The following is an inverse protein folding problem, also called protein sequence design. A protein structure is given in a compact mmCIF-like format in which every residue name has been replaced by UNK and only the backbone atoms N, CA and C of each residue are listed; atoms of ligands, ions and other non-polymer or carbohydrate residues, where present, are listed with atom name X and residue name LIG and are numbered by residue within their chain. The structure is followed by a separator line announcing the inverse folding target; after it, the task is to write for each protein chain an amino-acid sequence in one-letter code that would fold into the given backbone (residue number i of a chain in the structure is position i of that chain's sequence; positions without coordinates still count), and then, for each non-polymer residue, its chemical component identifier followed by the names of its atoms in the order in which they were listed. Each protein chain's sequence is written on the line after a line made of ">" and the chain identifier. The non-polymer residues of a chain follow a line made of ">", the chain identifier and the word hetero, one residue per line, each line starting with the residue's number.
data_IF_631390708716
#
_entry.id   IF_631390708716
#
_cell.length_a   1.000
_cell.length_b   1.000
_cell.length_c   1.000
_cell.angle_alpha   90.00
_cell.angle_beta   90.00
_cell.angle_gamma   90.00
#
_symmetry.space_group_name_H-M   'P 1'
#
loop_
_entity.id
_entity.type
_entity.pdbx_description
1 polymer ?
#
# COMPACT_ATOMS: atom_id res chain seq x y z
N UNK A 1 27.53 15.47 11.10
CA UNK A 1 26.83 14.73 11.14
C UNK A 1 26.70 13.71 10.58
N UNK A 2 25.74 12.39 10.76
CA UNK A 2 25.70 11.13 9.92
C UNK A 2 24.47 11.32 9.21
N UNK A 3 24.28 11.12 8.46
CA UNK A 3 23.53 11.23 7.30
C UNK A 3 22.75 9.56 6.26
N UNK A 4 21.58 9.39 6.89
CA UNK A 4 21.58 8.00 5.25
C UNK A 4 20.96 8.88 4.01
N UNK A 5 21.21 8.25 3.02
CA UNK A 5 20.10 8.97 1.74
C UNK A 5 19.51 7.67 1.42
N UNK A 6 18.28 8.12 0.83
CA UNK A 6 17.14 7.21 0.26
C UNK A 6 17.62 6.83 -1.00
N UNK A 7 17.55 5.64 -1.31
CA UNK A 7 18.33 4.38 -2.55
C UNK A 7 17.32 5.27 -3.88
N UNK A 8 16.82 5.53 -3.75
CA UNK A 8 15.77 6.39 -4.63
C UNK A 8 14.61 7.34 -4.58
N UNK A 9 14.20 8.22 -5.39
CA UNK A 9 13.16 8.96 -5.32
C UNK A 9 11.79 8.91 -4.90
N UNK A 10 11.30 8.82 -3.76
CA UNK A 10 10.53 8.12 -2.65
C UNK A 10 9.30 8.70 -3.60
N UNK A 11 9.24 9.73 -4.13
CA UNK A 11 7.66 10.66 -4.41
C UNK A 11 8.42 11.45 -5.79
N UNK A 12 7.40 11.64 -7.17
CA UNK A 12 7.04 12.25 -7.97
C UNK A 12 6.58 13.11 -8.65
N UNK A 13 6.31 14.23 -9.59
CA UNK A 13 5.58 15.23 -9.73
C UNK A 13 4.61 15.79 -8.42
N UNK A 14 5.72 16.11 -7.56
CA UNK A 14 5.44 17.42 -6.54
C UNK A 14 6.58 18.38 -6.89
N UNK A 15 6.00 20.06 -6.66
CA UNK A 15 6.60 20.67 -6.46
C UNK A 15 7.57 21.16 -5.07
N UNK A 16 8.62 21.66 -4.98
CA UNK A 16 9.62 22.26 -4.14
C UNK A 16 8.48 22.56 -2.92
N UNK A 17 7.88 23.79 -3.54
CA UNK A 17 6.85 24.65 -2.49
C UNK A 17 5.45 23.59 -1.65
N UNK A 18 5.52 22.50 -2.46
CA UNK A 18 4.35 21.93 -1.79
C UNK A 18 5.26 20.62 -0.43
N UNK A 19 6.52 20.53 -0.65
CA UNK A 19 7.47 19.67 0.04
C UNK A 19 7.98 20.80 1.14
N UNK A 20 8.20 21.95 0.81
CA UNK A 20 8.27 22.92 1.76
C UNK A 20 7.47 23.53 2.80
N UNK A 21 5.81 23.63 2.18
CA UNK A 21 5.04 23.87 3.08
C UNK A 21 4.76 22.77 4.29
N UNK A 22 5.35 21.26 4.06
CA UNK A 22 5.42 20.24 4.49
C UNK A 22 6.30 20.34 5.46
N UNK A 23 7.11 21.10 5.03
CA UNK A 23 8.64 21.02 6.16
C UNK A 23 9.63 20.07 5.67
N UNK A 24 9.36 19.34 4.66
CA UNK A 24 10.26 17.93 4.11
C UNK A 24 11.54 18.54 3.53
N UNK A 25 11.54 19.61 3.02
CA UNK A 25 12.97 20.63 2.34
C UNK A 25 14.09 20.86 3.42
N UNK A 26 13.13 21.59 4.51
CA UNK A 26 14.41 21.75 5.64
C UNK A 26 14.66 20.90 6.38
N UNK A 27 13.57 20.10 6.85
CA UNK A 27 13.40 19.12 8.15
C UNK A 27 12.19 19.19 9.08
N UNK A 28 12.01 18.14 9.29
CA UNK A 28 10.90 17.44 9.76
C UNK A 28 11.24 16.53 10.85
N UNK A 29 11.00 16.31 12.05
CA UNK A 29 11.44 15.38 12.93
C UNK A 29 10.20 14.04 12.66
N UNK A 30 10.92 13.10 12.66
CA UNK A 30 11.38 11.68 12.85
C UNK A 30 11.90 10.91 13.67
N UNK A 31 10.93 10.03 14.08
CA UNK A 31 11.48 8.89 15.06
C UNK A 31 11.71 7.48 14.36
N UNK A 32 12.70 7.01 14.41
CA UNK A 32 12.88 5.19 14.43
C UNK A 32 13.57 4.36 14.69
N UNK A 33 13.64 3.33 15.65
CA UNK A 33 14.80 2.42 16.12
C UNK A 33 14.73 3.21 17.54
N UNK A 34 14.23 4.30 17.80
CA UNK A 34 14.89 4.68 19.06
C UNK A 34 15.46 5.83 19.28
N UNK A 35 15.81 6.52 18.22
CA UNK A 35 16.28 7.15 17.44
C UNK A 35 15.42 8.93 17.18
N UNK A 36 16.26 9.70 17.39
CA UNK A 36 15.50 10.88 16.11
C UNK A 36 16.37 11.35 15.27
N UNK A 37 15.76 11.35 14.27
CA UNK A 37 16.33 12.13 12.88
C UNK A 37 15.44 13.12 12.51
N UNK A 38 16.16 14.23 11.34
CA UNK A 38 15.52 15.15 10.53
C UNK A 38 15.58 14.44 8.99
N UNK A 39 14.25 14.57 8.52
CA UNK A 39 13.78 13.97 7.62
C UNK A 39 14.00 15.50 6.51
N UNK A 40 14.58 15.55 5.59
CA UNK A 40 14.45 16.54 4.78
C UNK A 40 15.35 16.37 3.22
N UNK A 41 15.08 17.38 2.58
CA UNK A 41 15.96 17.57 1.33
C UNK A 41 17.57 17.36 1.72
N UNK A 42 18.32 16.64 0.57
CA UNK A 42 20.39 16.77 0.69
C UNK A 42 20.26 18.30 0.34
N UNK A 43 21.09 19.01 0.88
CA UNK A 43 22.08 20.38 0.30
C UNK A 43 22.74 20.01 -1.14
N UNK A 44 22.43 20.74 -2.50
CA UNK A 44 22.92 20.29 -3.61
C UNK A 44 23.49 21.34 -4.54
N UNK A 45 23.62 22.54 -3.59
CA UNK A 45 24.65 23.47 -3.77
C UNK A 45 23.82 24.50 -5.08
N UNK A 46 23.79 26.29 -5.09
CA UNK A 46 23.02 27.04 -5.98
C UNK A 46 23.58 27.27 -6.75
N UNK A 47 24.52 26.32 -7.60
CA UNK A 47 25.29 27.00 -8.76
C UNK A 47 25.76 25.96 -9.05
N UNK A 48 25.77 25.63 -10.90
CA UNK A 48 26.85 24.69 -11.43
C UNK A 48 27.79 26.11 -12.28
N UNK A 49 29.03 25.41 -11.89
CA UNK A 49 29.96 25.80 -13.52
C UNK A 49 30.00 24.91 -14.34
N UNK A 50 29.68 25.91 -15.21
CA UNK A 50 29.32 25.09 -16.73
C UNK A 50 30.45 24.96 -17.11
N UNK A 51 31.30 24.33 -17.19
CA UNK A 51 32.22 24.06 -17.91
C UNK A 51 32.60 23.09 -18.01
N UNK A 52 32.34 22.48 -20.16
CA UNK A 52 32.55 21.24 -20.75
C UNK A 52 31.83 19.89 -20.28
N UNK A 53 31.11 19.66 -21.12
CA UNK A 53 30.06 18.17 -20.85
C UNK A 53 30.85 17.28 -20.63
N UNK A 54 32.27 17.63 -20.32
CA UNK A 54 32.82 16.18 -19.69
C UNK A 54 34.02 16.41 -18.59
N UNK A 55 33.33 17.69 -17.90
CA UNK A 55 34.10 18.12 -16.60
C UNK A 55 32.61 17.77 -15.49
N UNK A 56 33.46 16.66 -14.49
CA UNK A 56 32.53 16.72 -13.41
C UNK A 56 31.81 17.70 -12.91
N UNK A 57 30.64 18.40 -13.00
CA UNK A 57 29.82 19.71 -12.44
C UNK A 57 29.84 19.37 -11.42
N UNK A 58 30.90 20.19 -10.71
CA UNK A 58 30.91 20.15 -9.28
C UNK A 58 29.81 21.33 -9.19
N UNK A 59 28.62 21.26 -8.28
CA UNK A 59 28.01 22.57 -7.79
C UNK A 59 28.59 23.03 -7.10
N UNK A 60 28.50 24.66 -6.40
CA UNK A 60 28.96 25.32 -5.92
C UNK A 60 27.75 25.85 -4.96
N UNK A 61 28.48 25.92 -3.55
CA UNK A 61 29.46 25.49 -2.84
C UNK A 61 29.82 23.98 -3.10
N UNK A 62 30.51 23.63 -2.97
CA UNK A 62 31.16 21.84 -3.37
C UNK A 62 31.41 21.90 -1.69
N UNK A 63 31.31 22.13 -0.62
CA UNK A 63 30.76 21.38 0.51
C UNK A 63 29.41 21.08 0.30
N UNK A 64 28.37 21.12 -0.14
CA UNK A 64 26.77 20.38 -0.17
C UNK A 64 27.30 19.04 0.03
N UNK A 65 25.68 18.54 0.63
CA UNK A 65 25.69 16.97 0.96
C UNK A 65 25.66 16.41 -0.24
N UNK A 66 24.89 16.43 -1.47
CA UNK A 66 24.75 15.52 -2.58
C UNK A 66 26.27 15.27 -3.43
N UNK A 67 26.84 16.44 -3.11
CA UNK A 67 28.64 16.85 -3.82
C UNK A 67 29.72 15.21 -3.00
N UNK A 68 29.46 15.44 -1.36
CA UNK A 68 30.13 14.62 -0.39
C UNK A 68 29.87 13.36 -0.35
N UNK A 69 28.42 12.77 -0.43
CA UNK A 69 27.99 11.34 -0.81
C UNK A 69 27.92 10.71 -2.08
N UNK A 70 28.37 11.71 -3.02
CA UNK A 70 28.97 11.20 -4.21
C UNK A 70 30.34 11.31 -4.57
N UNK A 71 31.35 11.66 -3.51
CA UNK A 71 32.49 11.13 -3.58
C UNK A 71 33.05 10.76 -2.19
N UNK A 72 32.41 10.50 -1.25
CA UNK A 72 32.77 9.91 -0.24
C UNK A 72 32.99 8.39 -0.59
N UNK A 73 33.08 7.64 -1.56
CA UNK A 73 33.13 6.49 -2.03
C UNK A 73 33.85 6.23 -3.65
N UNK A 74 35.18 5.85 -3.76
CA UNK A 74 35.67 6.01 -5.13
C UNK A 74 35.40 5.14 -6.44
N UNK A 75 34.89 4.31 -5.50
CA UNK A 75 34.72 2.83 -6.37
C UNK A 75 32.81 2.42 -6.90
N UNK A 76 31.95 3.07 -5.77
CA UNK A 76 31.27 3.08 -5.90
C UNK A 76 29.99 4.61 -5.35
N UNK A 77 29.18 5.49 -5.99
CA UNK A 77 28.62 6.36 -5.59
C UNK A 77 27.72 5.86 -4.66
N UNK A 78 27.61 6.71 -3.24
CA UNK A 78 26.26 6.11 -2.65
C UNK A 78 25.48 6.79 -2.90
N UNK A 79 24.30 7.57 -4.11
CA UNK A 79 23.40 7.60 -4.74
C UNK A 79 23.47 6.60 -5.68
N UNK A 80 22.24 6.12 -5.21
CA UNK A 80 21.52 5.23 -6.21
C UNK A 80 20.77 5.40 -7.15
N UNK A 81 19.80 4.67 -8.10
CA UNK A 81 18.77 4.37 -9.07
C UNK A 81 18.73 6.40 -8.93
N UNK A 82 19.75 6.84 -9.70
CA UNK A 82 19.48 8.32 -10.02
C UNK A 82 19.17 8.47 -11.65
N UNK A 83 19.20 7.71 -12.52
CA UNK A 83 19.00 7.91 -14.10
C UNK A 83 17.75 7.77 -14.21
N UNK A 84 17.73 9.07 -14.88
CA UNK A 84 16.28 9.57 -15.20
C UNK A 84 15.01 9.98 -14.31
N UNK A 85 15.68 10.34 -13.48
CA UNK A 85 15.11 11.14 -12.14
C UNK A 85 16.01 11.95 -11.51
N UNK A 86 15.66 13.61 -11.19
CA UNK A 86 15.71 14.06 -10.32
C UNK A 86 15.52 14.18 -9.22
N UNK A 87 16.58 14.59 -7.89
CA UNK A 87 16.31 15.36 -6.39
C UNK A 87 16.19 16.28 -6.22
N UNK A 88 14.91 16.68 -5.64
CA UNK A 88 14.60 18.02 -5.18
C UNK A 88 16.01 18.25 -4.19
N UNK A 89 17.04 19.79 -3.89
CA UNK A 89 17.84 19.71 -3.40
C UNK A 89 17.09 21.51 -2.52
N UNK A 90 17.80 21.57 -1.39
CA UNK A 90 17.71 22.69 -0.21
C UNK A 90 17.54 23.83 -0.81
N UNK A 91 18.67 23.94 -1.91
CA UNK A 91 19.06 25.33 -2.24
C UNK A 91 18.59 26.09 -3.09
N UNK A 92 18.46 27.50 -3.91
CA UNK A 92 17.71 28.23 -4.41
C UNK A 92 19.03 28.38 -5.49
N UNK A 93 18.85 28.67 -6.64
CA UNK A 93 19.38 29.14 -7.60
C UNK A 93 20.14 30.23 -7.46
N UNK A 94 20.92 30.60 -7.27
CA UNK A 94 21.62 31.79 -7.09
C UNK A 94 21.74 33.06 -8.20
N UNK A 95 21.54 32.76 -9.24
CA UNK A 95 21.00 33.76 -10.18
C UNK A 95 19.06 34.29 -10.36
N UNK A 96 18.63 33.20 -9.74
CA UNK A 96 17.38 33.39 -10.12
C UNK A 96 16.39 32.66 -8.74
N UNK A 97 16.30 33.43 -7.77
CA UNK A 97 15.36 32.77 -6.58
C UNK A 97 14.10 32.23 -6.37
N UNK A 98 13.54 32.20 -7.78
CA UNK A 98 12.36 31.63 -8.51
C UNK A 98 12.28 30.12 -8.40
N UNK A 99 13.76 29.74 -8.63
CA UNK A 99 14.37 28.40 -9.34
C UNK A 99 15.21 27.55 -8.27
N UNK A 100 15.10 26.31 -7.87
CA UNK A 100 15.47 25.58 -7.21
C UNK A 100 16.20 24.30 -7.75
N UNK A 101 17.73 24.30 -6.88
CA UNK A 101 18.83 23.25 -7.10
C UNK A 101 18.07 21.26 -7.34
N UNK A 102 18.30 20.96 -8.86
CA UNK A 102 18.10 19.73 -8.05
C UNK A 102 19.07 18.51 -8.97
N UNK A 103 19.35 17.73 -8.82
CA UNK A 103 20.40 16.39 -9.15
C UNK A 103 20.06 15.53 -9.29
N UNK A 104 20.71 14.78 -10.31
CA UNK A 104 21.11 13.12 -11.21
C UNK A 104 20.18 13.35 -12.20
N UNK A 105 19.28 12.22 -12.62
CA UNK A 105 18.97 12.47 -14.19
C UNK A 105 19.91 11.40 -14.64
N UNK A 106 21.02 11.84 -15.71
CA UNK A 106 22.03 11.45 -16.47
C UNK A 106 22.80 12.91 -16.82
N UNK A 107 24.11 12.79 -15.85
CA UNK A 107 25.00 11.78 -15.23
C UNK A 107 24.44 12.35 -13.64
N UNK A 108 24.28 11.16 -12.71
CA UNK A 108 24.53 11.41 -11.10
C UNK A 108 24.98 12.44 -10.67
N UNK A 109 25.99 13.23 -11.17
CA UNK A 109 26.46 14.67 -10.51
C UNK A 109 26.03 15.77 -11.35
N UNK A 110 25.12 15.52 -12.26
CA UNK A 110 24.31 16.90 -12.96
C UNK A 110 23.65 17.58 -11.67
N UNK A 111 23.73 18.40 -12.31
CA UNK A 111 23.03 19.63 -11.58
C UNK A 111 21.91 20.33 -12.41
N UNK A 112 20.99 20.89 -12.36
CA UNK A 112 20.20 21.65 -12.86
C UNK A 112 19.05 22.28 -12.19
N UNK A 113 18.65 24.02 -12.43
CA UNK A 113 17.53 24.72 -11.61
C UNK A 113 15.91 24.46 -12.30
N UNK A 114 14.95 23.96 -11.43
CA UNK A 114 13.83 24.42 -11.95
C UNK A 114 12.96 24.94 -11.29
N UNK A 115 11.61 25.49 -11.77
CA UNK A 115 10.81 26.09 -10.75
C UNK A 115 9.94 25.76 -9.91
N UNK A 116 10.15 26.88 -9.04
CA UNK A 116 9.51 25.80 -7.52
C UNK A 116 8.47 25.30 -7.02
N UNK A 117 7.85 25.89 -7.68
CA UNK A 117 6.04 25.88 -7.26
C UNK A 117 5.32 24.96 -9.02
N UNK A 118 6.29 24.66 -9.92
CA UNK A 118 6.13 23.81 -10.94
C UNK A 118 6.15 22.19 -10.58
N UNK A 119 5.76 21.27 -11.08
CA UNK A 119 5.48 19.96 -11.23
C UNK A 119 6.19 19.18 -11.98
N UNK A 120 7.00 18.58 -12.32
CA UNK A 120 7.93 17.92 -13.19
C UNK A 120 7.43 16.03 -13.18
N UNK A 121 7.64 15.63 -13.70
CA UNK A 121 7.07 13.86 -13.79
C UNK A 121 8.49 12.83 -13.73
N UNK A 122 10.04 13.83 -14.08
CA UNK A 122 10.81 13.24 -13.48
C UNK A 122 12.07 14.32 -12.66
N UNK A 123 11.56 15.06 -11.80
CA UNK A 123 11.58 15.59 -10.55
C UNK A 123 10.53 15.30 -9.27
N UNK A 124 11.53 14.82 -8.35
CA UNK A 124 11.13 14.57 -7.10
C UNK A 124 11.81 14.22 -5.80
N UNK A 125 11.58 14.18 -4.81
CA UNK A 125 11.66 13.79 -3.21
C UNK A 125 12.74 12.90 -2.98
N UNK A 126 13.77 13.14 -2.82
CA UNK A 126 14.98 12.05 -2.36
C UNK A 126 15.26 12.56 -1.07
N UNK A 127 14.99 12.11 0.23
CA UNK A 127 15.12 12.59 1.43
C UNK A 127 16.50 12.00 2.16
N UNK A 128 16.92 12.99 3.15
CA UNK A 128 18.30 12.47 4.05
C UNK A 128 17.70 12.39 5.27
N UNK A 129 18.26 11.15 5.81
CA UNK A 129 17.65 11.60 7.40
C UNK A 129 19.06 11.94 8.28
N UNK A 130 18.94 12.62 8.83
CA UNK A 130 20.30 13.49 9.89
C UNK A 130 20.02 12.53 10.90
N UNK A 131 21.09 12.28 11.69
CA UNK A 131 20.61 11.74 13.08
C UNK A 131 21.43 12.89 13.68
N UNK A 132 19.84 13.40 14.69
CA UNK A 132 20.31 14.39 15.46
C UNK A 132 20.84 14.23 17.28
N UNK A 133 20.65 13.11 17.52
CA UNK A 133 21.07 12.75 18.68
C UNK A 133 22.98 12.63 18.74
N UNK A 134 23.34 13.38 19.51
CA UNK A 134 24.51 14.03 19.77
C UNK A 134 25.40 12.68 20.62
N UNK A 135 24.51 12.28 21.18
CA UNK A 135 25.14 10.49 21.98
C UNK A 135 25.26 9.62 20.90
N UNK A 136 24.78 9.43 19.92
CA UNK A 136 25.39 8.73 18.88
C UNK A 136 26.00 8.93 17.67
N UNK A 137 26.82 10.32 17.55
CA UNK A 137 27.58 10.79 16.88
C UNK A 137 28.85 9.77 17.05
N UNK A 138 29.12 9.02 17.70
CA UNK A 138 30.20 7.78 17.65
C UNK A 138 29.57 6.52 17.50
N UNK A 139 30.69 5.43 16.99
CA UNK A 139 30.03 3.78 17.07
C UNK A 139 29.13 3.76 17.87
N UNK A 140 29.01 4.01 19.53
CA UNK A 140 28.70 3.55 20.39
C UNK A 140 27.05 3.85 21.02
N UNK A 141 26.21 4.42 19.43
CA UNK A 141 25.07 4.66 19.84
C UNK A 141 24.42 4.08 19.41
N UNK A 142 24.90 3.28 17.85
CA UNK A 142 23.83 2.87 16.72
C UNK A 142 24.59 1.66 16.98
N UNK A 143 23.12 0.85 17.13
CA UNK A 143 23.11 -0.55 16.35
C UNK A 143 22.38 -1.32 15.45
N UNK A 144 22.50 -2.26 14.51
CA UNK A 144 21.81 -2.37 13.30
C UNK A 144 21.27 -3.83 13.89
N UNK A 145 20.13 -3.77 13.16
CA UNK A 145 19.58 -5.15 13.68
C UNK A 145 18.77 -6.05 12.32
N UNK A 146 19.65 -6.81 11.90
CA UNK A 146 19.05 -7.66 10.73
C UNK A 146 17.36 -8.14 10.80
N UNK A 147 16.49 -7.83 9.60
CA UNK A 147 15.35 -7.99 9.91
C UNK A 147 15.33 -9.61 8.56
N UNK A 148 15.06 -10.78 9.01
CA UNK A 148 15.36 -11.91 7.85
C UNK A 148 14.33 -12.23 7.97
N UNK A 149 13.76 -12.18 6.55
CA UNK A 149 12.38 -12.61 6.07
C UNK A 149 11.52 -14.23 6.08
N UNK A 150 12.50 -14.67 6.42
CA UNK A 150 12.74 -16.56 6.59
C UNK A 150 11.92 -17.13 5.41
N UNK A 151 11.80 -16.87 3.78
CA UNK A 151 11.72 -16.89 2.77
C UNK A 151 10.41 -15.63 2.30
N UNK A 152 10.09 -15.14 3.26
CA UNK A 152 8.64 -13.85 2.60
C UNK A 152 9.24 -12.66 1.58
N UNK A 153 8.93 -12.12 1.34
CA UNK A 153 9.05 -10.94 0.63
C UNK A 153 8.85 -9.74 1.06
N UNK A 154 9.38 -8.15 0.51
CA UNK A 154 8.74 -6.64 1.16
C UNK A 154 8.82 -6.16 -0.31
N UNK A 155 7.99 -5.93 -1.29
CA UNK A 155 7.91 -5.30 -2.30
C UNK A 155 8.03 -6.07 -3.56
N UNK A 156 8.20 -7.45 -3.06
CA UNK A 156 8.77 -8.17 -4.52
C UNK A 156 10.33 -8.77 -3.88
N UNK A 157 11.07 -8.01 -3.24
CA UNK A 157 12.27 -8.41 -3.07
C UNK A 157 12.12 -9.34 -1.58
N UNK A 158 12.87 -10.41 -1.71
CA UNK A 158 13.37 -11.57 -0.63
C UNK A 158 14.63 -11.31 -0.22
N UNK A 159 15.29 -10.21 -0.59
CA UNK A 159 16.45 -9.27 0.29
C UNK A 159 16.16 -9.11 1.74
N UNK A 160 17.00 -9.70 2.47
CA UNK A 160 16.52 -9.42 4.27
C UNK A 160 16.89 -7.54 4.49
N UNK A 161 16.09 -7.43 5.47
CA UNK A 161 16.35 -5.81 5.56
C UNK A 161 17.43 -5.52 6.87
N UNK A 162 17.44 -4.21 6.63
CA UNK A 162 18.47 -3.76 7.74
C UNK A 162 18.15 -2.57 8.56
N UNK A 163 17.49 -2.40 10.14
CA UNK A 163 17.15 -1.31 10.71
C UNK A 163 18.14 -0.76 11.59
N UNK A 164 18.44 0.43 11.76
CA UNK A 164 18.95 0.95 12.22
C UNK A 164 18.41 1.55 14.06
N UNK A 165 19.33 1.14 15.03
CA UNK A 165 18.90 1.54 16.59
C UNK A 165 19.38 1.88 17.36
N UNK A 166 18.56 2.49 18.30
CA UNK A 166 19.93 3.02 19.45
C UNK A 166 19.99 1.74 20.34
N UNK A 167 21.75 1.62 20.76
CA UNK A 167 22.35 1.14 21.19
C UNK A 167 21.95 0.74 22.92
N UNK A 168 21.55 -0.46 23.05
CA UNK A 168 21.48 -0.66 25.01
C UNK A 168 20.06 -0.09 25.27
N UNK A 169 18.84 0.19 24.01
CA UNK A 169 17.50 0.11 24.45
C UNK A 169 16.75 -1.06 23.62
N UNK A 170 15.70 -0.33 23.49
CA UNK A 170 14.52 -1.01 23.15
C UNK A 170 13.82 -0.48 21.53
N UNK A 171 13.50 -1.27 20.58
CA UNK A 171 12.86 -0.70 19.05
C UNK A 171 11.65 -1.53 19.13
N UNK A 172 10.64 -0.90 18.20
CA UNK A 172 9.59 -1.81 17.89
C UNK A 172 9.83 -2.61 17.28
N UNK A 173 8.82 -3.86 16.99
CA UNK A 173 9.25 -5.17 16.22
C UNK A 173 8.31 -4.63 15.20
N UNK A 174 8.82 -5.09 13.92
CA UNK A 174 7.78 -4.56 12.27
C UNK A 174 6.35 -5.05 12.71
N UNK A 175 5.66 -3.99 12.06
CA UNK A 175 4.46 -4.89 12.14
C UNK A 175 3.60 -6.13 11.14
N UNK A 176 5.05 -5.94 9.56
CA UNK A 176 4.47 -7.16 8.82
C UNK A 176 3.13 -6.94 8.36
N UNK A 177 3.08 -5.84 7.85
CA UNK A 177 1.61 -5.74 6.93
C UNK A 177 2.51 -5.91 5.79
N UNK A 178 3.30 -5.38 5.97
CA UNK A 178 4.37 -5.53 4.61
C UNK A 178 4.78 -6.33 3.75
N UNK A 179 4.36 -7.61 4.49
CA UNK A 179 4.93 -8.65 4.04
C UNK A 179 4.49 -9.88 3.30
N UNK A 180 4.79 -10.09 2.11
CA UNK A 180 4.57 -11.32 1.67
C UNK A 180 5.26 -12.84 2.24
N UNK A 181 3.73 -13.71 2.13
CA UNK A 181 4.11 -14.59 2.65
C UNK A 181 5.24 -16.13 1.76
N UNK A 182 5.86 -16.35 1.76
CA UNK A 182 6.67 -17.28 0.93
C UNK A 182 5.66 -18.43 0.72
N UNK A 183 4.86 -19.07 1.14
CA UNK A 183 3.77 -19.59 0.68
C UNK A 183 2.41 -19.46 0.58
N UNK A 184 1.44 -20.17 -0.04
CA UNK A 184 0.51 -19.91 -0.16
C UNK A 184 -0.01 -20.94 1.53
N UNK A 185 -1.26 -20.70 1.94
CA UNK A 185 -1.91 -20.38 3.37
C UNK A 185 -0.90 -20.59 4.58
N UNK A 186 -0.04 -19.10 4.60
CA UNK A 186 0.81 -19.61 5.82
C UNK A 186 0.70 -17.88 6.00
N UNK A 187 0.12 -17.74 7.49
CA UNK A 187 0.31 -16.14 7.63
C UNK A 187 1.30 -15.18 8.35
N UNK A 188 1.87 -14.45 8.60
CA UNK A 188 2.54 -13.42 9.61
C UNK A 188 2.45 -13.72 10.98
N UNK A 189 3.24 -14.63 11.98
CA UNK A 189 3.14 -15.04 13.27
C UNK A 189 4.33 -14.82 14.24
N UNK A 190 4.46 -13.09 13.67
CA UNK A 190 5.45 -12.58 14.32
C UNK A 190 7.00 -12.79 14.27
N UNK A 191 7.69 -12.23 15.11
CA UNK A 191 9.39 -12.64 15.30
C UNK A 191 9.80 -13.59 16.09
N UNK A 192 10.94 -13.81 15.91
CA UNK A 192 12.01 -14.90 16.87
C UNK A 192 13.16 -13.82 16.96
N UNK A 193 14.11 -13.57 17.83
CA UNK A 193 15.51 -13.04 18.07
C UNK A 193 15.82 -13.46 19.02
N UNK A 194 17.03 -14.23 19.24
CA UNK A 194 17.54 -14.16 20.65
C UNK A 194 17.21 -15.60 21.80
N UNK A 195 16.39 -16.63 20.90
CA UNK A 195 15.61 -17.28 21.43
C UNK A 195 14.22 -17.37 22.04
N UNK A 196 13.48 -15.88 21.90
CA UNK A 196 12.61 -15.37 22.42
C UNK A 196 11.59 -15.25 20.78
N UNK A 197 10.39 -15.00 21.51
CA UNK A 197 9.38 -14.67 19.98
C UNK A 197 8.81 -13.46 20.73
N UNK A 198 8.23 -12.38 19.64
CA UNK A 198 8.64 -10.90 19.66
C UNK A 198 6.54 -10.86 18.81
N UNK A 199 5.94 -10.58 19.16
CA UNK A 199 4.41 -9.72 18.15
C UNK A 199 4.95 -8.96 17.20
N UNK A 200 4.61 -8.66 16.29
CA UNK A 200 4.47 -7.49 15.55
C UNK A 200 4.09 -6.03 16.87
N UNK A 201 4.59 -5.19 16.52
CA UNK A 201 4.29 -3.67 17.54
C UNK A 201 4.98 -3.95 18.96
N UNK A 202 5.75 -5.45 18.87
CA UNK A 202 6.21 -5.34 20.60
C UNK A 202 8.07 -4.88 20.57
N UNK A 203 8.16 -4.24 21.61
CA UNK A 203 9.31 -4.04 22.08
C UNK A 203 10.20 -5.34 22.09
N UNK A 204 11.49 -4.71 21.50
CA UNK A 204 12.41 -6.14 21.28
C UNK A 204 13.72 -5.22 21.70
N UNK A 205 14.62 -5.68 22.33
CA UNK A 205 15.47 -5.02 23.27
C UNK A 205 16.60 -5.15 21.50
N UNK A 206 17.50 -3.48 21.70
CA UNK A 206 18.41 -3.60 20.58
C UNK A 206 20.11 -4.53 20.75
N UNK A 207 20.20 -5.53 21.61
CA UNK A 207 21.17 -6.71 21.48
C UNK A 207 20.37 -7.88 20.91
N UNK A 208 19.45 -7.64 20.16
CA UNK A 208 18.90 -9.10 19.20
C UNK A 208 19.84 -8.44 17.91
N UNK A 209 20.92 -9.38 17.49
CA UNK A 209 21.17 -9.11 16.09
C UNK A 209 20.57 -9.08 14.66
N UNK A 210 19.61 -10.10 15.12
CA UNK A 210 18.45 -10.23 14.33
C UNK A 210 17.44 -10.99 14.54
N UNK A 211 16.23 -10.30 13.84
CA UNK A 211 14.58 -10.62 14.05
C UNK A 211 14.06 -11.40 12.45
N UNK A 212 14.01 -12.71 13.04
CA UNK A 212 13.61 -13.71 12.12
C UNK A 212 12.58 -13.77 11.46
N UNK A 213 11.55 -13.91 11.00
CA UNK A 213 9.99 -13.65 10.39
C UNK A 213 9.60 -14.80 10.73
N UNK A 214 8.36 -15.25 11.70
CA UNK A 214 7.82 -16.54 11.79
C UNK A 214 6.55 -16.08 11.17
N UNK A 215 6.62 -17.78 9.85
CA UNK A 215 5.41 -17.58 9.86
C UNK A 215 4.57 -18.66 10.07
N UNK A 216 3.49 -19.19 10.01
CA UNK A 216 2.66 -19.98 10.72
C UNK A 216 1.38 -20.37 9.63
N UNK A 217 0.68 -21.97 9.86
CA UNK A 217 -0.41 -21.72 9.07
C UNK A 217 -1.27 -20.89 9.47
N UNK A 218 -1.87 -20.76 8.36
CA UNK A 218 -3.32 -19.88 8.41
C UNK A 218 -4.50 -20.87 9.02
N UNK A 219 -4.80 -20.18 10.26
CA UNK A 219 -6.21 -20.81 10.76
C UNK A 219 -7.21 -20.44 10.56
N UNK A 220 -8.40 -21.16 10.62
CA UNK A 220 -9.71 -20.21 10.00
C UNK A 220 -9.88 -19.74 11.31
N UNK A 221 -10.46 -18.48 11.33
CA UNK A 221 -10.66 -17.42 12.40
C UNK A 221 -11.85 -17.54 12.85
N UNK A 222 -13.13 -18.50 12.32
CA UNK A 222 -14.13 -18.46 12.89
C UNK A 222 -14.78 -19.95 12.41
N UNK A 223 -15.07 -20.76 13.65
CA UNK A 223 -15.42 -21.99 13.95
C UNK A 223 -17.13 -21.99 13.27
N UNK A 224 -17.28 -21.77 11.74
CA UNK A 224 -18.27 -21.92 10.93
C UNK A 224 -18.29 -22.47 9.42
N UNK A 225 -19.30 -23.18 9.27
CA UNK A 225 -19.04 -24.00 7.87
C UNK A 225 -19.57 -23.33 6.62
N UNK A 226 -17.93 -23.32 5.82
CA UNK A 226 -18.22 -22.93 4.59
C UNK A 226 -19.14 -23.83 3.64
N UNK A 227 -19.90 -22.47 3.25
CA UNK A 227 -21.21 -23.08 2.20
C UNK A 227 -22.56 -22.81 3.39
N UNK A 228 -22.54 -22.57 4.52
CA UNK A 228 -23.36 -22.26 5.58
C UNK A 228 -23.84 -20.78 5.58
N UNK A 229 -25.33 -20.45 5.84
CA UNK A 229 -25.77 -19.44 5.77
C UNK A 229 -26.02 -18.85 7.08
N UNK A 230 -25.75 -17.61 7.02
CA UNK A 230 -25.33 -16.99 8.76
C UNK A 230 -26.11 -15.85 8.49
N UNK A 231 -26.61 -14.69 9.26
CA UNK A 231 -28.06 -13.81 9.50
C UNK A 231 -27.18 -12.88 10.27
N UNK A 232 -27.08 -11.63 9.60
CA UNK A 232 -27.11 -10.19 10.21
C UNK A 232 -27.99 -9.15 10.17
N UNK A 233 -28.00 -8.42 10.95
CA UNK A 233 -29.35 -7.42 11.57
C UNK A 233 -28.23 -5.94 10.68
N UNK A 234 -28.45 -5.62 9.56
CA UNK A 234 -27.63 -4.29 9.38
C UNK A 234 -28.47 -3.33 8.72
N UNK A 235 -29.63 -3.47 9.90
CA UNK A 235 -30.65 -2.36 9.90
C UNK A 235 -30.23 -0.90 10.30
N UNK A 236 -28.91 -0.71 10.94
CA UNK A 236 -28.34 0.67 11.85
C UNK A 236 -27.14 0.99 10.92
N UNK A 237 -26.90 0.53 9.83
CA UNK A 237 -25.68 0.50 8.66
C UNK A 237 -26.09 2.14 7.70
N UNK A 238 -27.32 2.03 7.49
CA UNK A 238 -27.87 2.93 6.50
C UNK A 238 -27.13 3.31 5.34
N UNK A 239 -27.16 1.93 4.40
CA UNK A 239 -26.84 1.49 3.34
C UNK A 239 -28.15 2.06 2.10
N UNK A 240 -26.65 3.21 1.62
CA UNK A 240 -27.69 3.53 0.48
C UNK A 240 -28.49 3.14 -0.75
N UNK A 241 -29.60 3.76 -1.42
CA UNK A 241 -30.23 3.19 -2.11
C UNK A 241 -31.64 2.24 -1.54
N UNK A 242 -32.71 1.77 -2.42
CA UNK A 242 -33.96 1.21 -1.71
C UNK A 242 -33.52 -0.36 -1.57
N UNK A 243 -34.07 -0.63 -0.73
CA UNK A 243 -34.11 -2.50 -0.12
C UNK A 243 -34.60 -2.98 -1.38
N UNK A 244 -33.54 -4.22 -1.84
CA UNK A 244 -33.80 -5.18 -2.88
C UNK A 244 -34.66 -6.26 -1.78
N UNK A 245 -35.90 -6.35 -2.47
CA UNK A 245 -36.68 -7.95 -2.46
C UNK A 245 -36.56 -8.72 -4.00
N UNK A 246 -35.86 -7.97 -4.86
CA UNK A 246 -36.05 -9.05 -5.72
C UNK A 246 -34.40 -9.91 -5.96
N UNK A 247 -33.93 -10.94 -7.00
CA UNK A 247 -33.36 -11.81 -7.27
C UNK A 247 -33.27 -12.85 -7.71
N UNK A 248 -32.51 -13.60 -8.52
CA UNK A 248 -32.50 -14.77 -9.25
C UNK A 248 -34.27 -15.27 -9.78
N UNK A 249 -34.03 -15.15 -10.95
CA UNK A 249 -35.86 -14.25 -11.23
C UNK A 249 -35.99 -15.97 -11.41
N UNK A 250 -35.41 -17.14 -11.53
CA UNK A 250 -35.42 -18.85 -11.44
C UNK A 250 -36.05 -19.09 -10.09
N UNK A 251 -36.33 -18.23 -9.39
CA UNK A 251 -36.65 -18.77 -7.89
C UNK A 251 -36.40 -19.53 -7.18
N UNK A 252 -34.49 -19.64 -7.36
CA UNK A 252 -34.04 -21.08 -6.01
C UNK A 252 -33.55 -20.81 -5.26
N UNK A 253 -33.34 -19.54 -5.08
CA UNK A 253 -33.41 -18.92 -3.27
C UNK A 253 -34.39 -18.07 -3.27
N UNK A 254 -35.30 -17.73 -1.86
CA UNK A 254 -35.73 -16.97 -1.52
C UNK A 254 -35.01 -15.60 -1.14
N UNK A 255 -35.40 -14.76 -1.60
CA UNK A 255 -35.21 -13.43 -0.82
C UNK A 255 -36.02 -13.05 0.45
N UNK A 256 -35.45 -12.97 1.27
CA UNK A 256 -36.22 -12.23 2.54
C UNK A 256 -36.90 -11.16 2.46
N UNK A 257 -37.50 -10.85 3.53
CA UNK A 257 -37.82 -9.37 3.53
C UNK A 257 -37.57 -8.23 2.82
N UNK A 258 -38.54 -7.21 2.60
CA UNK A 258 -37.98 -5.61 2.44
C UNK A 258 -37.37 -4.98 3.19
N UNK A 259 -36.42 -5.35 4.51
CA UNK A 259 -35.80 -5.31 4.93
C UNK A 259 -34.38 -5.23 4.96
N UNK A 260 -33.39 -4.59 5.86
CA UNK A 260 -31.92 -5.40 6.37
C UNK A 260 -32.23 -5.43 7.62
N UNK A 261 -33.21 -6.11 8.25
CA UNK A 261 -32.88 -6.92 9.32
C UNK A 261 -32.85 -8.79 8.53
N UNK A 262 -31.95 -9.06 9.81
CA UNK A 262 -31.18 -10.48 9.29
C UNK A 262 -31.31 -11.18 7.79
N UNK A 263 -30.33 -10.55 7.40
CA UNK A 263 -29.81 -10.23 6.23
C UNK A 263 -29.25 -11.67 5.99
N UNK A 264 -29.30 -12.56 5.10
CA UNK A 264 -28.76 -13.90 4.99
C UNK A 264 -27.41 -13.57 4.18
N UNK A 265 -25.87 -14.04 4.49
CA UNK A 265 -24.62 -14.49 4.24
C UNK A 265 -24.28 -16.02 4.12
N UNK A 266 -23.95 -16.01 2.93
CA UNK A 266 -22.84 -17.29 2.92
C UNK A 266 -21.61 -17.32 3.05
N UNK A 267 -21.17 -18.35 4.34
CA UNK A 267 -19.91 -17.90 4.35
C UNK A 267 -18.64 -18.64 3.19
N UNK A 268 -17.74 -17.82 3.03
CA UNK A 268 -16.98 -18.68 1.78
C UNK A 268 -16.37 -19.81 2.32
N UNK A 269 -15.63 -19.93 3.75
CA UNK A 269 -14.43 -20.02 4.34
C UNK A 269 -13.41 -19.11 4.08
N UNK A 270 -12.49 -19.09 3.97
CA UNK A 270 -11.02 -18.98 3.81
C UNK A 270 -10.87 -18.87 2.73
N UNK A 271 -10.26 -17.21 1.87
CA UNK A 271 -10.27 -17.16 0.54
C UNK A 271 -8.56 -16.50 0.66
N UNK A 272 -8.08 -16.89 -0.66
CA UNK A 272 -6.86 -15.99 -1.10
C UNK A 272 -7.02 -15.09 -2.22
N UNK A 273 -7.72 -13.77 -1.92
CA UNK A 273 -8.16 -12.99 -2.89
C UNK A 273 -7.68 -11.39 -2.54
N UNK A 274 -7.46 -10.57 -3.36
CA UNK A 274 -7.36 -8.85 -3.06
C UNK A 274 -8.45 -8.09 -2.84
N UNK A 275 -8.56 -7.23 -1.98
CA UNK A 275 -9.15 -6.15 -1.39
C UNK A 275 -8.95 -4.87 -1.67
N UNK A 276 -9.23 -3.96 -2.01
CA UNK A 276 -8.84 -2.75 -2.58
C UNK A 276 -8.95 -1.69 -1.28
N UNK A 277 -8.23 -1.02 -1.02
CA UNK A 277 -8.74 -0.25 0.27
C UNK A 277 -8.71 1.81 -0.16
N UNK A 278 -9.31 2.62 0.43
CA UNK A 278 -9.20 3.75 0.26
C UNK A 278 -8.09 4.17 -0.85
N UNK A 279 -6.99 4.13 -0.59
CA UNK A 279 -5.70 4.76 -0.76
C UNK A 279 -4.89 3.62 -1.82
N UNK A 280 -5.96 2.90 -2.70
CA UNK A 280 -5.03 2.33 -3.58
C UNK A 280 -6.06 2.49 -5.06
N UNK A 281 -5.24 3.09 -5.89
CA UNK A 281 -5.42 3.42 -7.33
C UNK A 281 -4.15 2.44 -7.94
N UNK A 282 -3.91 1.62 -7.08
CA UNK A 282 -2.86 0.87 -7.53
C UNK A 282 -3.29 -0.57 -8.11
N UNK A 283 -2.14 -0.96 -9.52
CA UNK A 283 -2.63 -1.57 -10.60
C UNK A 283 -2.02 -2.94 -10.11
N UNK A 284 -1.54 -3.33 -9.03
CA UNK A 284 -0.55 -4.38 -8.70
C UNK A 284 -1.65 -4.33 -7.27
N UNK A 285 -2.19 -5.19 -7.22
CA UNK A 285 -3.32 -5.47 -6.24
C UNK A 285 -2.87 -7.08 -5.52
N UNK A 286 -2.15 -7.34 -4.27
CA UNK A 286 -1.81 -8.50 -3.49
C UNK A 286 -2.79 -9.55 -3.28
N UNK A 287 -3.09 -10.43 -3.46
CA UNK A 287 -4.13 -11.41 -2.64
C UNK A 287 -3.83 -11.73 -1.14
N UNK A 288 -4.22 -11.63 -0.39
CA UNK A 288 -4.28 -12.33 1.16
C UNK A 288 -4.96 -13.28 1.64
N UNK A 289 -4.90 -13.83 2.61
CA UNK A 289 -5.56 -14.98 2.97
C UNK A 289 -6.58 -14.23 4.38
N UNK A 290 -7.93 -14.41 3.98
CA UNK A 290 -9.25 -13.58 4.60
C UNK A 290 -10.61 -14.95 4.89
N UNK A 291 -10.84 -14.83 5.73
CA UNK A 291 -12.03 -15.55 5.35
C UNK A 291 -13.54 -14.04 5.20
N UNK A 292 -13.95 -14.66 4.36
CA UNK A 292 -15.50 -13.93 3.80
C UNK A 292 -16.94 -14.53 4.07
N UNK A 293 -17.34 -13.77 3.88
CA UNK A 293 -19.39 -13.82 3.66
C UNK A 293 -19.68 -13.07 3.17
N UNK A 294 -20.48 -13.46 1.92
CA UNK A 294 -21.00 -13.30 0.62
C UNK A 294 -22.41 -12.76 1.21
N UNK A 295 -22.74 -11.80 0.69
CA UNK A 295 -24.15 -11.24 0.82
C UNK A 295 -25.32 -12.33 -0.14
N UNK A 296 -26.19 -13.32 0.57
CA UNK A 296 -26.69 -14.11 -0.44
C UNK A 296 -27.65 -13.13 -1.83
N UNK A 297 -27.84 -12.18 -1.50
CA UNK A 297 -28.35 -10.73 -2.25
C UNK A 297 -28.13 -9.82 -2.58
N UNK A 298 -28.28 -8.77 -3.45
CA UNK A 298 -27.83 -7.64 -3.37
C UNK A 298 -28.94 -7.04 -2.90
N UNK A 299 -28.40 -5.87 -2.01
CA UNK A 299 -28.76 -5.48 -0.61
C UNK A 299 -29.66 -4.00 -1.07
N UNK A 300 -29.45 -3.41 -1.85
CA UNK A 300 -30.36 -2.11 -1.98
C UNK A 300 -29.86 -2.19 -4.10
N UNK A 301 -30.78 -1.66 -4.42
CA UNK A 301 -30.98 -0.83 -5.89
C UNK A 301 -31.43 0.37 -5.95
N UNK A 302 -30.86 1.05 -6.98
CA UNK A 302 -30.91 2.18 -7.31
C UNK A 302 -30.07 3.26 -6.52
N UNK A 303 -28.54 2.80 -6.51
CA UNK A 303 -27.57 3.27 -5.95
C UNK A 303 -26.54 3.29 -6.72
N UNK A 304 -25.81 4.21 -7.10
CA UNK A 304 -24.11 4.47 -7.32
C UNK A 304 -23.65 4.40 -6.78
N UNK A 305 -22.46 3.78 -7.19
CA UNK A 305 -20.59 3.26 -7.03
C UNK A 305 -20.53 4.53 -5.81
N UNK A 306 -20.81 5.82 -6.35
CA UNK A 306 -20.12 6.93 -5.52
C UNK A 306 -21.11 7.48 -4.46
N UNK A 307 -22.59 6.87 -3.99
CA UNK A 307 -23.43 6.89 -3.19
C UNK A 307 -22.52 5.89 -2.05
N UNK A 308 -22.21 4.32 -2.84
CA UNK A 308 -22.20 3.71 -1.43
C UNK A 308 -20.93 4.34 -1.03
N UNK A 309 -19.85 4.52 -2.28
CA UNK A 309 -18.26 5.36 -2.16
C UNK A 309 -18.45 6.60 -0.93
N UNK A 310 -19.26 6.95 -0.89
CA UNK A 310 -19.50 7.98 0.49
C UNK A 310 -19.71 7.93 1.43
N UNK A 311 -20.06 6.50 1.75
CA UNK A 311 -20.90 5.77 2.99
C UNK A 311 -19.23 4.84 3.65
N UNK A 312 -18.55 4.88 2.82
CA UNK A 312 -17.35 3.98 2.67
C UNK A 312 -17.59 2.40 2.57
N UNK A 313 -18.78 2.10 1.98
CA UNK A 313 -19.62 0.76 1.86
C UNK A 313 -18.72 0.10 0.71
N UNK A 314 -18.25 0.72 -0.23
CA UNK A 314 -17.02 0.04 -1.44
C UNK A 314 -15.77 -0.36 -1.05
N UNK A 315 -15.30 0.46 0.28
CA UNK A 315 -13.67 -0.23 0.62
C UNK A 315 -13.91 -0.76 1.85
N UNK A 316 -15.00 -0.69 2.53
CA UNK A 316 -15.12 -0.78 3.35
C UNK A 316 -15.52 0.13 5.13
N UNK A 317 -16.62 -0.63 5.56
CA UNK A 317 -16.73 0.38 6.66
C UNK A 317 -16.74 -0.71 8.39
N UNK A 318 -16.86 -0.01 9.02
CA UNK A 318 -16.91 -1.37 10.35
C UNK A 318 -18.04 -1.56 10.67
N UNK A 319 -18.22 -2.72 11.24
CA UNK A 319 -19.64 -3.31 11.18
C UNK A 319 -19.18 -4.50 12.54
N UNK A 320 -19.96 -4.22 13.70
CA UNK A 320 -20.12 -4.98 15.06
C UNK A 320 -21.19 -5.97 15.31
N UNK A 321 -21.14 -7.46 15.07
CA UNK A 321 -21.80 -8.42 15.63
C UNK A 321 -21.95 -9.46 16.65
N UNK A 322 -22.47 -9.79 17.08
CA UNK A 322 -22.07 -11.09 18.20
C UNK A 322 -20.94 -11.18 19.41
N UNK A 323 -20.24 -10.06 18.92
CA UNK A 323 -19.38 -9.09 20.06
C UNK A 323 -18.09 -9.41 18.76
N UNK A 324 -18.21 -9.93 17.42
CA UNK A 324 -17.00 -9.75 16.67
C UNK A 324 -17.11 -8.83 15.42
N UNK A 325 -16.03 -8.12 15.15
CA UNK A 325 -15.49 -7.49 14.64
C UNK A 325 -15.82 -7.99 13.08
N UNK A 326 -16.29 -6.85 12.20
CA UNK A 326 -16.15 -6.95 10.93
C UNK A 326 -16.13 -5.62 10.07
N UNK A 327 -15.95 -6.16 8.47
CA UNK A 327 -15.73 -5.38 7.36
C UNK A 327 -16.31 -5.48 6.72
N UNK A 328 -17.46 -4.28 6.37
CA UNK A 328 -18.39 -4.02 5.38
C UNK A 328 -18.47 -3.72 4.31
N UNK A 329 -18.31 -4.26 3.53
CA UNK A 329 -17.88 -3.61 1.82
C UNK A 329 -18.28 -4.65 0.64
N UNK A 330 -18.01 -3.69 -0.62
CA UNK A 330 -18.09 -4.41 -1.84
C UNK A 330 -16.75 -5.37 -2.38
N UNK A 331 -17.09 -6.57 -2.64
CA UNK A 331 -16.19 -7.78 -3.29
C UNK A 331 -15.52 -6.98 -3.99
N UNK A 332 -14.11 -7.59 -4.15
CA UNK A 332 -13.01 -7.06 -5.21
C UNK A 332 -13.78 -8.00 -6.78
N UNK A 333 -13.00 -7.45 -8.17
CA UNK A 333 -14.08 -7.98 -8.81
C UNK A 333 -13.34 -8.01 -10.23
N UNK A 334 -12.39 -7.44 -10.27
CA UNK A 334 -11.12 -7.55 -11.40
C UNK A 334 -11.76 -6.17 -11.92
N UNK A 335 -10.69 -5.29 -12.33
CA UNK A 335 -10.79 -4.28 -13.17
C UNK A 335 -10.79 -4.49 -14.69
N UNK A 336 -10.83 -5.10 -15.31
CA UNK A 336 -10.81 -6.03 -16.62
C UNK A 336 -11.42 -7.06 -16.62
N UNK A 337 -11.57 -8.01 -18.04
CA UNK A 337 -12.01 -8.68 -18.21
C UNK A 337 -11.14 -9.79 -19.14
N UNK A 338 -11.45 -10.76 -19.07
CA UNK A 338 -10.83 -12.13 -20.13
C UNK A 338 -11.99 -12.41 -21.10
N UNK A 339 -12.04 -12.31 -22.26
CA UNK A 339 -12.42 -13.23 -23.36
C UNK A 339 -14.15 -12.90 -23.21
N UNK A 340 -14.66 -13.18 -24.50
CA UNK A 340 -16.19 -13.68 -24.57
C UNK A 340 -17.01 -14.21 -24.23
N UNK A 341 -18.62 -13.63 -23.46
CA UNK A 341 -19.63 -13.63 -22.93
C UNK A 341 -20.01 -14.66 -22.38
N UNK A 342 -19.03 -16.24 -22.32
CA UNK A 342 -19.86 -16.95 -21.32
C UNK A 342 -18.94 -17.84 -19.89
N UNK A 343 -17.37 -16.63 -20.49
CA UNK A 343 -16.79 -17.35 -19.86
C UNK A 343 -16.02 -16.12 -19.22
N UNK A 344 -16.60 -15.22 -18.86
CA UNK A 344 -15.47 -13.65 -18.45
C UNK A 344 -15.16 -13.58 -17.24
N UNK A 345 -14.14 -13.80 -16.85
CA UNK A 345 -13.31 -13.52 -15.52
C UNK A 345 -13.13 -11.98 -15.35
N UNK A 346 -12.99 -11.38 -13.89
CA UNK A 346 -12.12 -10.51 -13.93
C UNK A 346 -10.51 -10.67 -14.17
N UNK A 347 -10.26 -9.39 -14.48
CA UNK A 347 -8.50 -9.25 -14.17
C UNK A 347 -8.40 -8.71 -12.84
N UNK A 348 -7.05 -8.49 -12.77
CA UNK A 348 -6.29 -9.59 -11.74
C UNK A 348 -8.17 -11.16 -11.32
N UNK A 349 -6.85 -11.88 -11.79
CA UNK A 349 -8.02 -13.51 -11.37
C UNK A 349 -7.79 -13.96 -9.69
N UNK A 350 -7.18 -13.16 -8.78
CA UNK A 350 -7.14 -13.26 -7.98
C UNK A 350 -8.05 -12.68 -7.02
N UNK A 351 -9.10 -11.72 -7.72
CA UNK A 351 -10.43 -10.98 -7.35
C UNK A 351 -11.40 -12.05 -6.20
N UNK A 352 -11.91 -11.64 -5.53
CA UNK A 352 -12.97 -11.93 -4.27
C UNK A 352 -14.04 -12.65 -4.76
N UNK A 353 -14.51 -12.15 -6.25
CA UNK A 353 -15.98 -12.79 -7.22
C UNK A 353 -15.54 -14.06 -7.45
N UNK A 354 -14.59 -13.96 -8.41
CA UNK A 354 -14.18 -16.02 -9.33
C UNK A 354 -13.22 -16.66 -8.03
N UNK A 355 -12.80 -16.00 -7.27
CA UNK A 355 -12.30 -16.84 -6.43
C UNK A 355 -13.19 -18.09 -5.79
N UNK A 356 -14.91 -16.92 -5.32
CA UNK A 356 -15.60 -17.25 -4.58
C UNK A 356 -16.46 -18.62 -5.90
N UNK A 357 -16.52 -17.96 -7.33
CA UNK A 357 -16.72 -18.77 -8.28
C UNK A 357 -16.17 -20.41 -8.36
N UNK A 358 -14.94 -20.49 -8.04
CA UNK A 358 -13.83 -21.22 -8.21
C UNK A 358 -14.05 -22.20 -7.38
N UNK A 359 -14.92 -22.26 -5.69
CA UNK A 359 -15.57 -22.90 -4.78
C UNK A 359 -16.20 -23.91 -5.59
N UNK A 360 -16.05 -25.56 -5.12
CA UNK A 360 -16.58 -26.46 -5.44
C UNK A 360 -18.35 -26.32 -5.32
N UNK A 361 -19.18 -25.35 -4.39
CA UNK A 361 -20.48 -25.12 -4.56
C UNK A 361 -21.03 -24.10 -5.12
N UNK A 362 -20.49 -23.19 -5.50
CA UNK A 362 -20.34 -22.00 -5.94
C UNK A 362 -21.68 -21.16 -4.82
N UNK A 363 -21.12 -20.48 -4.51
CA UNK A 363 -21.31 -19.81 -3.07
C UNK A 363 -22.60 -18.37 -3.22
N UNK A 364 -22.39 -17.75 -5.17
CA UNK A 364 -22.91 -17.21 -5.31
C UNK A 364 -23.96 -17.23 -5.59
N UNK A 365 -25.50 -16.61 -4.67
CA UNK A 365 -26.50 -16.57 -4.76
C UNK A 365 -27.43 -15.50 -5.39
N UNK A 366 -28.74 -15.83 -5.62
CA UNK A 366 -29.51 -14.64 -6.41
C UNK A 366 -29.09 -13.59 -7.23
N UNK A 367 -28.22 -14.01 -8.20
CA UNK A 367 -27.17 -13.04 -9.05
C UNK A 367 -28.00 -12.69 -10.03
N UNK A 368 -28.99 -13.27 -10.34
CA UNK A 368 -29.57 -13.71 -11.42
C UNK A 368 -30.73 -12.14 -11.65
N UNK A 369 -30.95 -11.62 -12.51
CA UNK A 369 -31.54 -10.29 -13.07
C UNK A 369 -31.02 -9.21 -11.92
N UNK A 370 -29.70 -9.44 -11.41
CA UNK A 370 -29.50 -8.09 -10.83
C UNK A 370 -27.96 -7.94 -10.82
N UNK A 371 -27.10 -7.48 -11.01
CA UNK A 371 -25.90 -6.62 -10.74
C UNK A 371 -25.50 -6.55 -9.52
N UNK A 372 -24.17 -6.78 -9.51
CA UNK A 372 -23.29 -6.61 -8.06
C UNK A 372 -22.70 -5.48 -8.21
N UNK A 373 -22.17 -4.28 -7.70
CA UNK A 373 -21.54 -3.35 -7.79
C UNK A 373 -19.70 -4.06 -6.64
N UNK A 374 -18.59 -3.91 -7.62
CA UNK A 374 -17.43 -4.00 -7.16
C UNK A 374 -16.63 -3.02 -6.68
N UNK A 375 -15.41 -3.42 -5.90
CA UNK A 375 -14.77 -2.50 -5.60
C UNK A 375 -13.72 -1.45 -6.82
N UNK A 376 -13.29 -2.10 -7.69
CA UNK A 376 -13.02 -2.03 -8.71
C UNK A 376 -13.49 -1.42 -10.03
N UNK A 377 -12.59 -0.38 -10.58
CA UNK A 377 -12.61 0.47 -11.72
C UNK A 377 -11.98 0.02 -13.33
N UNK A 378 -13.09 0.17 -14.01
CA UNK A 378 -12.26 -0.14 -15.54
C UNK A 378 -11.24 0.77 -15.67
N UNK A 379 -10.37 -0.56 -16.16
CA UNK A 379 -9.29 -0.27 -16.57
C UNK A 379 -8.87 0.62 -17.62
N UNK A 380 -10.08 0.36 -18.89
CA UNK A 380 -10.25 1.39 -19.95
C UNK A 380 -11.02 2.61 -19.68
N UNK A 381 -11.40 3.01 -18.35
CA UNK A 381 -12.20 4.22 -18.18
C UNK A 381 -12.52 4.35 -16.96
N UNK A 382 -11.85 5.01 -16.12
CA UNK A 382 -11.46 4.88 -14.64
C UNK A 382 -12.93 5.55 -14.28
N UNK A 383 -13.17 6.25 -15.02
CA UNK A 383 -14.92 6.53 -14.75
C UNK A 383 -16.24 5.79 -15.03
N UNK A 384 -15.59 4.64 -14.69
CA UNK A 384 -16.38 3.71 -14.77
C UNK A 384 -16.27 2.62 -13.92
N UNK A 385 -17.31 2.31 -13.10
CA UNK A 385 -17.21 1.40 -12.08
C UNK A 385 -17.69 -0.37 -12.75
N UNK A 386 -17.38 -1.11 -12.17
CA UNK A 386 -17.25 -2.90 -12.80
C UNK A 386 -18.50 -3.13 -11.88
N UNK A 387 -19.36 -4.35 -12.51
CA UNK A 387 -20.78 -4.95 -12.03
C UNK A 387 -20.28 -6.18 -12.20
N UNK A 388 -21.11 -7.28 -11.41
CA UNK A 388 -21.00 -8.78 -11.57
C UNK A 388 -22.57 -9.28 -11.29
N UNK A 389 -22.75 -10.45 -12.04
CA UNK A 389 -23.75 -11.23 -12.19
C UNK A 389 -24.66 -10.39 -13.40
N UNK A 390 -26.17 -10.66 -12.71
CA UNK A 390 -27.77 -10.17 -13.91
C UNK A 390 -27.46 -11.38 -15.04
N UNK A 391 -26.87 -12.12 -15.84
CA UNK A 391 -27.21 -12.74 -16.73
C UNK A 391 -26.73 -14.11 -16.51
N UNK A 392 -25.22 -14.22 -16.31
CA UNK A 392 -24.88 -15.00 -15.47
C UNK A 392 -24.27 -15.16 -14.23
N UNK A 393 -23.93 -15.71 -13.67
CA UNK A 393 -22.57 -15.38 -12.48
C UNK A 393 -21.45 -14.96 -12.39
N UNK A 394 -20.92 -14.95 -13.87
CA UNK A 394 -19.61 -14.58 -14.62
C UNK A 394 -20.11 -13.74 -15.20
N UNK A 395 -20.75 -12.83 -15.50
CA UNK A 395 -20.95 -12.00 -16.24
C UNK A 395 -20.30 -10.86 -15.65
N UNK A 396 -19.41 -9.98 -16.28
CA UNK A 396 -18.81 -8.71 -16.53
C UNK A 396 -19.29 -7.79 -17.61
N UNK A 397 -19.58 -6.34 -16.54
CA UNK A 397 -19.96 -5.51 -17.03
C UNK A 397 -19.39 -3.75 -16.28
N UNK A 398 -18.93 -2.90 -16.85
CA UNK A 398 -19.11 -1.36 -17.05
C UNK A 398 -19.65 -0.42 -17.11
N UNK A 399 -19.94 0.30 -16.07
CA UNK A 399 -20.97 1.66 -16.18
C UNK A 399 -20.35 2.95 -15.21
N UNK A 400 -20.85 4.00 -15.73
CA UNK A 400 -20.29 5.40 -15.50
C UNK A 400 -21.24 4.79 -14.00
N UNK A 401 -20.44 5.69 -13.11
CA UNK A 401 -20.30 5.46 -11.41
C UNK A 401 -21.00 6.90 -10.99
#
# INVERSE_FOLDING_TARGET
>A
HSLFIADHVLTHSVSWDELNAKNMIFGTDYQSGGLDYTLRAPSAGSFSWAGSPESDDLSLPQSNEWTNILYANEENSYIKNWKGMYSWGQDSYSEDTSYRAVRGNEPVHFWNAVVSGETYTNVGFRPVLEVQDAETTGSAGLAVVEIDLNGGRIGGSADNVRIVVRSGGTFTAPTGYDLDAPEECVTFGGWTGNGQTYKAGEAVPSDVDTLTARWKPWEEQLDVIPGGTYWFDLSAMEIPGMVNNKGNEDGAVPVPDESLNWVPFTYTGKISAYSRSLEGADQNVTAYNHSLFIADHVLTHSVSWDELNGKNMIFGTGYQSGGVDYTLRSPSVGSNYTGSDESERGIPLNNEWDTILDKENNYLKNWKGMFSLGQDRYLGDTSECILRGNWTDRSWYSIAS
#
